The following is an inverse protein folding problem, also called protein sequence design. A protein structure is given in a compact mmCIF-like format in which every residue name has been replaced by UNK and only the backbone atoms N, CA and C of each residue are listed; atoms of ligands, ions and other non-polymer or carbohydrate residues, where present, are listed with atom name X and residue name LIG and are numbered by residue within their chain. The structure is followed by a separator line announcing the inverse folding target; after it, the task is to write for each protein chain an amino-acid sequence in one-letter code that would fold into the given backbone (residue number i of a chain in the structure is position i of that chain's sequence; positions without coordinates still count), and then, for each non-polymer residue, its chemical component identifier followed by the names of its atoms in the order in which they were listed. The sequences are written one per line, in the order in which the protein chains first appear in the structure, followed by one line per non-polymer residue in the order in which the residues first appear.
data_IF_838374154107
#
_entry.id   IF_838374154107
#
_cell.length_a   1.000
_cell.length_b   1.000
_cell.length_c   1.000
_cell.angle_alpha   90.00
_cell.angle_beta   90.00
_cell.angle_gamma   90.00
#
_symmetry.space_group_name_H-M   'P 1'
#
loop_
_entity.id
_entity.type
_entity.pdbx_description
1 polymer ?
#
# COMPACT_ATOMS: atom_id res chain seq x y z
N UNK A 1 7.92 -8.70 -13.75
CA UNK A 1 8.23 -7.44 -13.47
C UNK A 1 9.58 -7.06 -13.50
N UNK A 2 10.55 -6.25 -14.02
CA UNK A 2 11.61 -5.71 -13.30
C UNK A 2 11.28 -4.85 -12.17
N UNK A 3 12.47 -4.54 -11.47
CA UNK A 3 11.85 -4.10 -10.21
C UNK A 3 12.04 -3.17 -10.07
N UNK A 4 12.25 -1.71 -11.07
CA UNK A 4 11.90 -0.71 -11.45
C UNK A 4 10.51 -0.40 -11.53
N UNK A 5 9.83 -1.54 -12.68
CA UNK A 5 8.45 -1.35 -13.05
C UNK A 5 7.54 -1.76 -11.79
N UNK A 6 8.19 -3.14 -10.76
CA UNK A 6 7.38 -3.17 -9.62
C UNK A 6 7.20 -2.03 -8.66
N UNK A 7 8.16 -1.12 -8.49
CA UNK A 7 8.34 0.08 -7.52
C UNK A 7 7.14 1.27 -8.18
N UNK A 8 7.30 1.09 -9.37
CA UNK A 8 6.30 2.16 -10.18
C UNK A 8 4.87 1.72 -9.64
N UNK A 9 4.72 0.51 -10.63
CA UNK A 9 2.90 -0.31 -10.26
C UNK A 9 2.75 -0.02 -8.80
N UNK A 10 3.21 -0.57 -7.69
CA UNK A 10 3.40 -0.10 -6.09
C UNK A 10 2.78 1.27 -6.11
N UNK A 11 3.47 2.34 -6.31
CA UNK A 11 3.07 3.68 -6.21
C UNK A 11 1.88 3.78 -6.87
N UNK A 12 1.65 3.25 -7.92
CA UNK A 12 0.36 3.68 -8.44
C UNK A 12 -0.66 3.14 -7.83
N UNK A 13 -0.65 1.76 -7.14
CA UNK A 13 -1.32 1.02 -6.04
C UNK A 13 -1.60 2.31 -4.59
N UNK A 14 -0.17 2.77 -4.17
CA UNK A 14 -0.37 3.99 -3.23
C UNK A 14 -1.86 4.64 -3.51
N UNK A 15 -1.35 5.42 -4.38
CA UNK A 15 -2.01 6.37 -4.79
C UNK A 15 -3.44 6.23 -5.37
N UNK A 16 -3.63 5.00 -5.84
CA UNK A 16 -4.90 4.92 -6.29
C UNK A 16 -5.72 4.01 -5.47
N UNK A 17 -5.51 3.22 -4.59
CA UNK A 17 -5.84 2.28 -3.59
C UNK A 17 -7.05 1.63 -4.45
N UNK A 18 -6.18 0.51 -5.73
CA UNK A 18 -6.82 -0.03 -6.50
C UNK A 18 -6.46 -1.26 -5.86
N UNK A 19 -7.24 -1.94 -5.87
CA UNK A 19 -6.87 -3.80 -4.96
C UNK A 19 -6.14 -4.41 -6.00
N UNK A 20 -7.15 -4.42 -7.57
CA UNK A 20 -6.48 -5.17 -8.46
C UNK A 20 -5.03 -4.70 -8.62
N UNK A 21 -4.44 -3.78 -8.74
CA UNK A 21 -2.89 -3.06 -8.83
C UNK A 21 -2.20 -3.86 -7.58
N UNK A 22 -2.96 -3.41 -6.54
CA UNK A 22 -2.54 -4.30 -5.42
C UNK A 22 -1.97 -5.52 -4.95
N UNK A 23 -3.33 -6.39 -5.76
CA UNK A 23 -2.95 -7.77 -6.37
C UNK A 23 -2.09 -8.10 -6.82
N UNK A 24 -1.56 -7.70 -7.90
CA UNK A 24 -0.13 -7.60 -8.96
C UNK A 24 1.17 -7.54 -8.18
N UNK A 25 1.14 -6.45 -6.77
CA UNK A 25 2.48 -6.10 -6.25
C UNK A 25 2.47 -6.78 -5.05
N UNK A 26 1.36 -7.23 -4.69
CA UNK A 26 1.63 -7.72 -2.82
C UNK A 26 1.63 -9.11 -2.99
N UNK A 27 2.37 -10.11 -1.91
CA UNK A 27 2.24 -11.15 -1.38
C UNK A 27 1.39 -11.50 -0.54
N UNK A 28 0.42 -12.01 -0.23
CA UNK A 28 -0.75 -12.85 0.59
C UNK A 28 -0.06 -12.56 1.98
N UNK A 29 1.27 -13.25 2.49
CA UNK A 29 1.52 -13.46 3.57
C UNK A 29 2.57 -12.14 4.14
N UNK A 30 2.63 -10.92 3.22
CA UNK A 30 3.36 -9.73 3.59
C UNK A 30 2.39 -8.87 4.75
N UNK A 31 3.23 -8.73 5.94
CA UNK A 31 2.59 -7.78 6.96
C UNK A 31 3.33 -6.21 7.04
N UNK A 32 2.52 -5.52 7.44
CA UNK A 32 2.66 -3.94 7.32
C UNK A 32 2.82 -3.38 9.18
N UNK A 33 3.67 -3.05 9.03
CA UNK A 33 4.12 -2.41 10.66
C UNK A 33 3.21 -1.01 10.42
N UNK A 34 2.49 -0.65 11.65
CA UNK A 34 2.19 0.67 11.46
C UNK A 34 2.76 1.30 13.09
N UNK A 35 3.19 2.56 12.87
CA UNK A 35 3.78 2.95 14.20
C UNK A 35 2.55 2.93 15.77
N UNK A 36 1.11 2.77 15.29
CA UNK A 36 -0.06 2.62 16.46
C UNK A 36 -0.25 1.25 16.53
N UNK A 37 0.34 0.36 15.91
CA UNK A 37 -0.33 -0.77 16.53
C UNK A 37 0.80 -1.77 16.25
N UNK A 38 1.28 -2.95 17.55
CA UNK A 38 2.42 -3.95 17.87
C UNK A 38 1.88 -4.96 17.05
N UNK A 39 0.84 -5.26 16.30
CA UNK A 39 0.68 -6.34 15.20
C UNK A 39 0.43 -5.41 13.73
N UNK A 40 0.99 -6.55 13.29
CA UNK A 40 1.36 -6.17 11.45
C UNK A 40 -0.34 -6.18 11.03
N UNK A 41 -0.54 -5.11 9.82
CA UNK A 41 -1.62 -5.29 9.39
C UNK A 41 -1.57 -6.59 7.72
N UNK A 42 -2.19 -7.36 7.85
CA UNK A 42 -1.77 -8.74 7.05
C UNK A 42 -2.42 -8.11 5.33
N UNK A 43 -1.06 -8.43 4.41
CA UNK A 43 -1.95 -8.49 3.04
C UNK A 43 -2.57 -7.58 2.85
N UNK A 44 -3.11 -7.46 1.22
CA UNK A 44 -3.34 -6.47 0.74
C UNK A 44 -4.62 -5.68 1.31
N UNK A 45 -5.42 -6.77 2.31
CA UNK A 45 -6.53 -5.71 3.19
C UNK A 45 -5.94 -5.03 4.05
N UNK A 46 -4.89 -5.58 5.02
CA UNK A 46 -4.37 -4.80 5.81
C UNK A 46 -4.37 -3.48 5.61
N UNK A 47 -3.42 -3.61 4.20
CA UNK A 47 -2.65 -1.95 3.28
C UNK A 47 -3.79 -1.50 3.34
N UNK A 48 -4.71 -1.67 2.25
CA UNK A 48 -6.15 -0.66 2.47
C UNK A 48 -6.42 -0.05 4.05
N UNK A 49 -6.76 -0.85 4.21
CA UNK A 49 -7.04 -0.34 5.55
C UNK A 49 -6.39 0.94 6.45
N UNK A 50 -4.80 0.33 6.48
CA UNK A 50 -4.17 1.71 6.36
C UNK A 50 -4.01 3.09 5.70
N UNK A 51 -3.94 2.62 4.24
CA UNK A 51 -4.20 3.57 3.44
C UNK A 51 -5.74 4.45 3.87
N UNK A 52 -6.59 4.01 4.02
CA UNK A 52 -7.90 4.50 4.59
C UNK A 52 -8.07 4.90 5.72
N UNK A 53 -7.24 4.81 6.63
CA UNK A 53 -6.37 5.55 7.88
C UNK A 53 -5.58 6.74 7.26
N UNK A 54 -4.91 6.63 6.28
CA UNK A 54 -3.94 7.83 5.90
C UNK A 54 -4.72 8.69 5.44
N UNK A 55 -5.79 8.41 4.30
CA UNK A 55 -6.37 9.52 3.67
C UNK A 55 -8.09 9.93 4.78
N UNK A 56 -8.09 9.44 5.47
CA UNK A 56 -8.88 10.20 6.86
C UNK A 56 -8.38 10.95 7.08
N UNK A 57 -6.92 11.09 7.30
CA UNK A 57 -6.10 12.47 8.06
C UNK A 57 -5.46 13.34 7.28
N UNK A 58 -5.17 13.05 6.28
CA UNK A 58 -5.04 13.58 5.09
C UNK A 58 -4.94 13.03 3.86
N UNK A 59 -6.57 13.83 3.16
CA UNK A 59 -6.91 13.44 2.06
C UNK A 59 -6.40 13.48 0.50
N UNK A 60 -4.82 14.47 0.90
CA UNK A 60 -4.62 14.65 -0.64
C UNK A 60 -2.99 13.96 -0.63
N UNK A 61 -2.95 12.67 -0.04
CA UNK A 61 -1.73 12.13 0.37
C UNK A 61 -1.78 11.43 -1.19
N UNK A 62 -0.38 11.78 -1.52
CA UNK A 62 0.36 11.05 -3.04
C UNK A 62 1.49 10.92 -2.85
N UNK A 63 2.09 9.64 -2.82
CA UNK A 63 3.55 9.01 -3.42
C UNK A 63 4.00 9.12 -4.60
N UNK A 64 6.00 9.61 -4.57
CA UNK A 64 5.97 10.03 -6.03
C UNK A 64 7.56 8.41 -5.69
N UNK A 65 8.23 8.72 -6.63
CA UNK A 65 9.94 8.03 -6.76
C UNK A 65 10.12 8.86 -7.70
N UNK A 66 11.77 9.33 -7.07
CA UNK A 66 13.03 10.17 -8.24
C UNK A 66 13.47 8.91 -8.48
#
# INVERSE_FOLDING_TARGET
MSHSQAIHRFVEFINSADAAIGSEVSHESVGFHVPFDSKPLEGLSGYLEMLGMMRAAFPDIQSSVE
#
